data_IF_072807342480
#
_entry.id   IF_072807342480
#
_cell.length_a   1.000
_cell.length_b   1.000
_cell.length_c   1.000
_cell.angle_alpha   90.00
_cell.angle_beta   90.00
_cell.angle_gamma   90.00
#
_symmetry.space_group_name_H-M   'P 1'
#
loop_
_entity.id
_entity.type
_entity.pdbx_description
1 polymer ?
#
# COMPACT_ATOMS: atom_id res chain seq x y z
N UNK A 1 -4.45 -1.18 -28.11
CA UNK A 1 -4.19 -0.56 -26.99
C UNK A 1 -4.13 -1.21 -25.98
N UNK A 2 -3.46 -1.49 -24.94
CA UNK A 2 -3.20 -2.83 -23.81
C UNK A 2 -4.18 -2.17 -22.91
N UNK A 3 -5.48 -3.21 -22.69
CA UNK A 3 -6.21 -2.81 -22.00
C UNK A 3 -5.61 -2.50 -20.56
N UNK A 4 -5.81 -1.89 -20.05
CA UNK A 4 -5.75 -1.74 -18.71
C UNK A 4 -6.92 -2.07 -17.52
N UNK A 5 -8.15 -3.00 -18.03
CA UNK A 5 -9.22 -3.82 -17.84
C UNK A 5 -9.09 -4.63 -16.67
N UNK A 6 -8.04 -5.05 -16.62
CA UNK A 6 -7.59 -5.53 -15.65
C UNK A 6 -6.48 -5.07 -14.66
N UNK A 7 -6.15 -4.19 -14.41
CA UNK A 7 -5.50 -3.81 -13.15
C UNK A 7 -5.22 -4.67 -12.03
N UNK A 8 -4.88 -6.33 -12.33
CA UNK A 8 -4.56 -6.83 -10.71
C UNK A 8 -3.43 -5.83 -10.08
N UNK A 9 -3.15 -4.69 -10.47
CA UNK A 9 -1.68 -3.92 -10.09
C UNK A 9 -2.76 -3.37 -8.46
N UNK A 10 -4.23 -2.88 -8.59
CA UNK A 10 -4.27 -2.45 -7.12
C UNK A 10 -4.99 -3.40 -6.27
N UNK A 11 -5.00 -5.17 -6.49
CA UNK A 11 -5.16 -6.09 -6.30
C UNK A 11 -4.05 -6.63 -4.76
N UNK A 12 -3.12 -6.48 -6.22
CA UNK A 12 -1.36 -6.85 -5.82
C UNK A 12 -1.01 -5.89 -4.33
N UNK A 13 -1.32 -4.37 -4.86
CA UNK A 13 -0.74 -3.77 -3.72
C UNK A 13 -1.64 -3.94 -2.40
N UNK A 14 -2.63 -4.26 -2.21
CA UNK A 14 -3.57 -4.19 -1.48
C UNK A 14 -3.21 -5.65 -0.83
N UNK A 15 -2.46 -7.00 -1.50
CA UNK A 15 -2.17 -8.27 -1.13
C UNK A 15 -0.83 -7.42 -0.33
N UNK A 16 -0.57 -7.24 -1.03
CA UNK A 16 1.72 -6.37 -0.63
C UNK A 16 1.15 -5.72 0.81
N UNK A 17 0.13 -4.93 0.86
CA UNK A 17 0.08 -3.97 2.07
C UNK A 17 -0.34 -4.50 3.55
N UNK A 18 -1.61 -5.85 3.05
CA UNK A 18 -1.26 -6.96 4.22
C UNK A 18 -0.38 -7.57 4.67
N UNK A 19 0.31 -8.15 3.72
CA UNK A 19 1.61 -9.01 4.07
C UNK A 19 2.87 -7.87 4.75
N UNK A 20 2.97 -6.86 4.20
CA UNK A 20 3.88 -5.89 4.89
C UNK A 20 3.61 -5.59 6.39
N UNK A 21 2.70 -5.00 6.32
CA UNK A 21 1.46 -4.62 7.92
C UNK A 21 1.87 -6.35 8.83
N UNK A 22 1.57 -7.34 8.25
CA UNK A 22 1.81 -8.47 9.31
C UNK A 22 3.21 -8.95 9.80
N UNK A 23 3.95 -8.67 8.38
CA UNK A 23 5.37 -8.85 8.73
C UNK A 23 5.99 -8.09 9.86
N UNK A 24 5.64 -6.67 9.61
CA UNK A 24 6.12 -5.58 10.68
C UNK A 24 5.37 -5.55 11.83
N UNK A 25 4.26 -6.23 12.27
CA UNK A 25 3.78 -6.20 13.23
C UNK A 25 4.37 -7.72 13.76
N UNK A 26 4.55 -8.94 13.37
CA UNK A 26 4.99 -9.83 13.98
C UNK A 26 6.27 -9.75 14.34
N UNK A 27 7.16 -9.11 13.59
CA UNK A 27 8.53 -8.67 13.67
C UNK A 27 8.83 -7.98 15.26
N UNK A 28 7.82 -7.05 15.33
CA UNK A 28 7.85 -5.95 16.46
C UNK A 28 7.36 -6.72 17.49
N UNK A 29 7.01 -8.21 17.50
CA UNK A 29 5.73 -9.04 18.79
C UNK A 29 7.56 -9.90 18.67
N UNK A 30 8.02 -10.28 18.11
CA UNK A 30 9.20 -10.99 18.18
C UNK A 30 10.22 -10.32 18.78
N UNK A 31 10.31 -8.87 18.58
CA UNK A 31 11.55 -7.79 18.94
C UNK A 31 11.16 -7.40 20.83
N UNK A 32 9.74 -7.72 21.16
CA UNK A 32 9.56 -7.28 22.41
C UNK A 32 9.82 -8.30 23.48
N UNK A 33 9.29 -10.12 22.54
CA UNK A 33 9.15 -10.89 23.72
C UNK A 33 11.11 -11.45 23.78
N UNK A 34 11.64 -11.58 22.94
CA UNK A 34 13.13 -11.54 22.84
C UNK A 34 14.48 -10.04 23.94
N UNK A 35 13.38 -9.23 23.82
CA UNK A 35 14.65 -7.87 24.19
C UNK A 35 13.88 -7.10 25.03
N UNK A 36 12.38 -7.70 25.51
CA UNK A 36 11.78 -6.80 26.21
C UNK A 36 10.98 -5.43 25.06
N UNK A 37 10.00 -4.91 25.62
CA UNK A 37 9.99 -3.54 25.47
C UNK A 37 11.21 -2.27 25.27
N UNK A 38 11.49 -2.18 23.75
CA UNK A 38 13.00 -1.64 23.32
C UNK A 38 12.23 -0.26 22.14
N UNK A 39 13.28 0.54 21.85
CA UNK A 39 13.08 1.46 20.89
C UNK A 39 13.26 0.87 19.56
N UNK A 40 13.73 -0.51 19.04
CA UNK A 40 13.66 -1.44 17.86
C UNK A 40 12.21 -1.70 17.51
N UNK A 41 11.72 -1.97 18.70
CA UNK A 41 10.15 -2.69 18.74
C UNK A 41 9.42 -1.50 18.00
N UNK A 42 9.34 -0.64 18.93
CA UNK A 42 8.35 0.90 19.01
C UNK A 42 8.50 1.13 17.21
N UNK A 43 9.77 1.17 16.98
CA UNK A 43 10.54 1.45 15.58
C UNK A 43 9.91 1.17 14.32
N UNK A 44 9.48 -0.57 14.70
CA UNK A 44 8.83 -1.38 13.86
C UNK A 44 7.13 -1.45 13.73
N UNK A 45 7.04 -0.77 15.16
CA UNK A 45 5.57 -0.65 14.79
C UNK A 45 5.08 0.93 14.07
N UNK A 46 5.74 2.01 14.11
CA UNK A 46 5.74 2.95 13.58
C UNK A 46 5.90 2.95 11.97
N UNK A 47 6.52 2.33 11.15
CA UNK A 47 6.90 2.08 10.13
C UNK A 47 5.53 0.98 10.10
N UNK A 48 4.85 0.06 10.55
CA UNK A 48 3.62 -0.14 9.90
C UNK A 48 2.55 0.72 9.88
N UNK A 49 2.32 2.08 10.58
CA UNK A 49 1.74 2.77 10.66
C UNK A 49 1.91 3.63 9.23
N UNK A 50 3.07 3.71 8.90
CA UNK A 50 3.93 4.30 7.84
C UNK A 50 3.63 3.85 6.49
N UNK A 51 3.75 2.41 6.44
CA UNK A 51 3.17 1.63 5.57
C UNK A 51 2.14 1.75 5.11
N UNK A 52 1.18 2.18 5.95
CA UNK A 52 -0.16 2.09 5.43
C UNK A 52 -0.63 3.52 4.71
N UNK A 53 0.01 4.71 5.22
CA UNK A 53 0.04 5.78 4.85
C UNK A 53 0.79 5.95 3.21
N UNK A 54 1.87 5.23 3.04
CA UNK A 54 2.52 4.81 2.10
C UNK A 54 1.26 4.06 0.80
N UNK A 55 1.14 3.16 1.71
CA UNK A 55 0.41 2.02 0.46
C UNK A 55 -0.83 2.39 0.33
N UNK A 56 -1.54 3.62 1.18
CA UNK A 56 -3.02 4.54 0.38
C UNK A 56 -2.72 5.28 -0.17
N UNK A 57 -1.76 6.35 -0.33
CA UNK A 57 -0.89 7.19 -1.16
C UNK A 57 -0.84 6.42 -2.51
N UNK A 58 -0.34 5.25 -2.75
CA UNK A 58 0.04 4.37 -4.13
C UNK A 58 -1.37 4.40 -4.50
N UNK A 59 -2.30 3.82 -3.51
CA UNK A 59 -3.90 3.36 -4.40
C UNK A 59 -4.29 4.78 -4.93
N UNK A 60 -4.26 5.55 -4.16
CA UNK A 60 -4.55 6.99 -4.85
C UNK A 60 -4.47 7.51 -5.80
N UNK A 61 -2.84 6.98 -6.31
CA UNK A 61 -2.23 7.63 -7.49
C UNK A 61 -2.67 6.78 -8.83
N UNK A 62 -2.88 5.39 -8.58
CA UNK A 62 -3.61 4.54 -9.25
C UNK A 62 -5.04 5.20 -9.73
N UNK A 63 -6.03 5.33 -8.61
CA UNK A 63 -6.89 5.97 -9.43
C UNK A 63 -6.96 6.88 -9.83
N UNK A 64 -6.29 7.95 -9.40
CA UNK A 64 -6.09 9.12 -10.20
C UNK A 64 -6.22 9.20 -11.45
N UNK A 65 -5.00 8.23 -11.91
CA UNK A 65 -4.19 7.91 -13.51
C UNK A 65 -5.84 7.36 -14.22
N UNK A 66 -6.51 6.65 -13.66
CA UNK A 66 -7.67 5.82 -14.14
C UNK A 66 -8.79 7.38 -14.76
N UNK A 67 -9.07 8.15 -13.44
CA UNK A 67 -10.04 9.44 -13.46
C UNK A 67 -9.15 10.49 -14.90
N UNK A 68 -7.81 10.41 -15.13
CA UNK A 68 -7.53 11.06 -15.99
C UNK A 68 -7.31 10.39 -17.33
N UNK A 69 -7.57 8.94 -17.66
CA UNK A 69 -7.92 8.16 -18.37
C UNK A 69 -9.52 8.53 -19.24
N UNK A 70 -10.31 8.03 -18.16
CA UNK A 70 -11.70 8.65 -18.40
C UNK A 70 -12.06 10.18 -18.59
N UNK A 71 -11.26 10.83 -18.19
CA UNK A 71 -11.07 12.71 -18.58
C UNK A 71 -10.86 12.30 -20.09
N UNK A 72 -10.21 11.96 -20.47
CA UNK A 72 -9.33 12.02 -21.90
C UNK A 72 -10.33 11.12 -22.79
N UNK A 73 -10.85 10.08 -22.50
CA UNK A 73 -11.98 8.86 -23.60
C UNK A 73 -13.08 9.76 -23.68
N UNK A 74 -13.88 10.87 -22.70
CA UNK A 74 -14.78 11.50 -22.55
C UNK A 74 -14.78 12.79 -23.73
N UNK A 75 -13.45 13.46 -23.48
CA UNK A 75 -13.11 14.41 -24.70
C UNK A 75 -13.03 13.98 -26.19
N UNK A 76 -12.36 12.78 -26.06
CA UNK A 76 -12.30 12.19 -27.92
C UNK A 76 -13.64 11.94 -28.52
N UNK A 77 -14.42 11.90 -27.70
CA UNK A 77 -15.74 10.93 -28.13
C UNK A 77 -16.49 12.87 -27.97
N UNK A 78 -16.36 13.78 -28.02
CA UNK A 78 -16.77 14.97 -28.22
C UNK A 78 -15.91 15.48 -29.95
#
# INVERSE_FOLDING_TARGET
>A
MFGFDKLITPKIITALYLVTVALLSIAAVITFFTRGVNGAGLILLLMAVFARVFFETIMVSFKNNEYLRRIAESLEKK
#
